data_IF_855981975401
#
_entry.id   IF_855981975401
#
_cell.length_a   1.000
_cell.length_b   1.000
_cell.length_c   1.000
_cell.angle_alpha   90.00
_cell.angle_beta   90.00
_cell.angle_gamma   90.00
#
_symmetry.space_group_name_H-M   'P 1'
#
loop_
_entity.id
_entity.type
_entity.pdbx_description
1 polymer ?
#
# COMPACT_ATOMS: atom_id res chain seq x y z
N UNK A 1 -5.96 -14.41 -15.52
CA UNK A 1 -7.17 -14.64 -15.63
C UNK A 1 -8.03 -12.91 -16.04
N UNK A 2 -9.00 -12.41 -16.06
CA UNK A 2 -9.76 -11.16 -16.15
C UNK A 2 -9.65 -10.62 -15.07
N UNK A 3 -9.55 -9.83 -15.14
CA UNK A 3 -9.77 -8.64 -14.06
C UNK A 3 -11.32 -8.09 -14.17
N UNK A 4 -11.78 -8.07 -12.60
CA UNK A 4 -13.27 -7.76 -12.71
C UNK A 4 -13.44 -6.62 -12.82
N UNK A 5 -14.51 -5.58 -13.31
CA UNK A 5 -15.15 -4.58 -13.59
C UNK A 5 -15.69 -4.13 -11.92
N UNK A 6 -15.17 -2.58 -12.41
CA UNK A 6 -15.79 -1.14 -11.26
C UNK A 6 -14.12 -0.96 -10.84
N UNK A 7 -14.41 -0.52 -9.78
CA UNK A 7 -13.29 0.39 -8.64
C UNK A 7 -12.39 -0.68 -8.17
N UNK A 8 -11.64 -1.41 -8.85
CA UNK A 8 -10.44 -2.13 -7.46
C UNK A 8 -9.76 -1.51 -6.34
N UNK A 9 -9.40 0.28 -7.16
CA UNK A 9 -8.44 0.36 -6.34
C UNK A 9 -8.62 1.00 -4.81
N UNK A 10 -10.20 1.74 -4.81
CA UNK A 10 -10.95 1.60 -3.28
C UNK A 10 -10.98 0.02 -2.75
N UNK A 11 -11.27 -0.54 -3.57
CA UNK A 11 -11.88 -1.93 -2.64
C UNK A 11 -10.31 -2.81 -1.91
N UNK A 12 -8.84 -2.29 -2.52
CA UNK A 12 -8.01 -3.20 -2.14
C UNK A 12 -6.99 -2.17 -1.43
N UNK A 13 -6.88 -1.15 -1.79
CA UNK A 13 -5.69 0.10 -1.02
C UNK A 13 -6.27 0.64 0.37
N UNK A 14 -5.83 0.48 0.79
CA UNK A 14 -5.72 0.64 2.54
C UNK A 14 -5.82 -0.40 3.59
N UNK A 15 -6.54 -1.56 3.49
CA UNK A 15 -6.98 -2.38 4.80
C UNK A 15 -5.54 -2.99 4.60
N UNK A 16 -5.16 -3.68 5.93
CA UNK A 16 -4.16 -5.00 6.02
C UNK A 16 -4.81 -6.08 4.45
N UNK A 17 -4.02 -6.46 4.13
CA UNK A 17 -4.36 -7.14 2.64
C UNK A 17 -4.10 -8.82 2.99
N UNK A 18 -3.91 -9.17 4.34
CA UNK A 18 -4.46 -10.55 4.79
C UNK A 18 -5.71 -10.36 4.98
N UNK A 19 -7.04 -9.40 5.45
CA UNK A 19 -8.46 -8.89 5.75
C UNK A 19 -8.82 -8.60 4.19
N UNK A 20 -8.46 -7.80 3.11
CA UNK A 20 -8.84 -7.73 2.12
C UNK A 20 -9.27 -9.07 1.28
N UNK A 21 -8.01 -10.25 1.53
CA UNK A 21 -7.77 -11.36 0.62
C UNK A 21 -9.14 -11.82 1.03
N UNK A 22 -8.92 -11.98 2.51
CA UNK A 22 -10.47 -12.59 2.76
C UNK A 22 -11.58 -12.12 3.12
N UNK A 23 -12.07 -10.64 2.12
CA UNK A 23 -13.33 -10.05 1.91
C UNK A 23 -13.23 -10.75 0.62
N UNK A 24 -12.05 -11.10 -0.33
CA UNK A 24 -12.21 -11.41 -1.73
C UNK A 24 -12.80 -13.13 -1.80
N UNK A 25 -12.77 -13.48 -0.76
CA UNK A 25 -13.79 -14.80 -1.03
C UNK A 25 -12.14 -16.09 -0.79
N UNK A 26 -10.74 -15.11 -0.54
CA UNK A 26 -9.95 -16.42 -0.32
C UNK A 26 -9.72 -16.81 1.00
N UNK A 27 -10.88 -16.76 2.04
CA UNK A 27 -10.28 -17.61 3.04
C UNK A 27 -9.62 -18.27 3.37
N UNK A 28 -10.26 -19.57 2.87
CA UNK A 28 -9.56 -20.97 3.13
C UNK A 28 -8.09 -20.92 2.47
N UNK A 29 -7.36 -20.11 1.66
CA UNK A 29 -6.06 -19.78 0.89
C UNK A 29 -5.72 -18.20 1.33
N UNK A 30 -6.15 -17.75 2.16
CA UNK A 30 -5.56 -16.77 3.10
C UNK A 30 -4.60 -16.55 2.84
N UNK A 31 -3.44 -17.65 3.58
CA UNK A 31 -2.13 -17.92 3.84
C UNK A 31 -1.73 -18.56 2.61
N UNK A 32 -2.17 -19.19 1.91
CA UNK A 32 -1.25 -19.49 0.19
C UNK A 32 -1.37 -17.76 -0.67
N UNK A 33 -2.50 -16.91 -0.75
CA UNK A 33 -2.64 -15.79 -1.00
C UNK A 33 -1.74 -14.86 -0.56
N UNK A 34 -1.47 -14.91 0.71
CA UNK A 34 -0.56 -13.44 1.22
C UNK A 34 0.74 -13.53 0.73
N UNK A 35 1.11 -15.47 1.01
CA UNK A 35 2.38 -15.84 0.58
C UNK A 35 2.95 -15.55 -1.21
N UNK A 36 2.19 -15.72 -1.88
CA UNK A 36 2.05 -15.58 -3.79
C UNK A 36 2.54 -13.56 -3.52
N UNK A 37 1.12 -13.22 -2.96
CA UNK A 37 1.64 -11.37 -2.93
C UNK A 37 2.80 -11.05 -2.04
N UNK A 38 3.67 -11.48 -1.50
CA UNK A 38 4.68 -11.36 -0.29
C UNK A 38 5.78 -11.53 -1.43
N UNK A 39 6.25 -12.90 -2.09
CA UNK A 39 6.64 -13.50 -3.03
C UNK A 39 7.08 -12.26 -4.70
N UNK A 40 5.59 -11.60 -4.80
CA UNK A 40 6.15 -10.64 -6.08
C UNK A 40 6.27 -9.29 -5.71
N UNK A 41 5.66 -9.11 -4.13
CA UNK A 41 5.84 -7.67 -3.66
C UNK A 41 7.15 -7.05 -3.19
N UNK A 42 8.04 -8.25 -2.68
CA UNK A 42 8.70 -7.82 -1.96
C UNK A 42 10.09 -7.94 -2.92
N UNK A 43 10.01 -8.33 -3.92
CA UNK A 43 11.09 -8.27 -5.05
C UNK A 43 11.08 -6.79 -5.72
N UNK A 44 9.61 -6.76 -6.52
CA UNK A 44 9.40 -5.68 -7.40
C UNK A 44 8.25 -4.52 -6.58
N UNK A 45 6.85 -5.36 -6.58
CA UNK A 45 6.09 -4.51 -5.79
C UNK A 45 5.74 -3.44 -5.34
N UNK A 46 6.82 -2.93 -4.31
CA UNK A 46 6.73 -2.19 -3.60
C UNK A 46 7.35 -1.03 -4.28
N UNK A 47 8.31 -0.96 -5.17
CA UNK A 47 8.82 0.11 -5.90
C UNK A 47 7.98 0.33 -6.85
N UNK A 48 6.86 -0.22 -7.43
CA UNK A 48 5.91 -0.14 -8.53
C UNK A 48 5.08 0.94 -8.08
N UNK A 49 5.77 2.30 -7.47
CA UNK A 49 4.46 3.61 -7.27
C UNK A 49 5.33 4.54 -7.43
N UNK A 50 4.39 5.85 -7.39
CA UNK A 50 5.16 6.91 -7.56
C UNK A 50 4.28 7.93 -6.58
N UNK A 51 4.91 8.99 -6.12
CA UNK A 51 4.20 10.44 -5.15
C UNK A 51 3.14 10.91 -6.02
N UNK A 52 1.75 10.88 -5.54
CA UNK A 52 0.76 11.74 -5.62
C UNK A 52 1.16 13.47 -6.17
N UNK A 53 0.94 13.97 -7.07
CA UNK A 53 1.31 15.24 -7.84
C UNK A 53 1.26 16.25 -6.76
N UNK A 54 1.66 17.19 -6.51
CA UNK A 54 1.80 18.44 -5.58
C UNK A 54 2.21 18.04 -4.45
N UNK A 55 2.01 17.02 -3.69
CA UNK A 55 2.22 15.78 -2.19
C UNK A 55 3.73 16.93 -2.16
N UNK A 56 4.80 16.28 -2.81
CA UNK A 56 5.79 16.84 -1.76
C UNK A 56 6.48 18.28 -2.25
N UNK A 57 5.30 18.96 -2.87
CA UNK A 57 5.75 20.57 -2.39
C UNK A 57 4.77 20.78 -1.28
N UNK A 58 3.87 20.16 -0.84
CA UNK A 58 3.05 20.56 0.20
C UNK A 58 3.34 19.89 1.27
N UNK A 59 4.26 18.73 1.57
CA UNK A 59 5.07 18.85 3.07
C UNK A 59 6.29 19.09 2.59
N UNK A 60 6.82 19.75 1.59
CA UNK A 60 8.09 21.25 1.93
C UNK A 60 7.72 21.78 2.54
N UNK A 61 6.30 22.60 2.04
CA UNK A 61 5.72 24.07 2.82
C UNK A 61 5.28 23.90 4.08
N UNK A 62 4.57 22.03 4.62
CA UNK A 62 4.91 22.40 5.98
C UNK A 62 5.82 22.13 6.76
N UNK A 63 6.81 21.71 6.05
CA UNK A 63 8.19 21.38 6.74
C UNK A 63 8.78 23.19 7.04
N UNK A 64 8.72 23.97 5.94
CA UNK A 64 9.50 25.15 5.97
C UNK A 64 8.79 26.10 7.05
N UNK A 65 6.99 25.77 7.38
CA UNK A 65 6.14 26.24 8.43
C UNK A 65 6.21 25.82 9.69
N UNK A 66 7.35 24.74 9.91
CA UNK A 66 7.74 23.74 11.42
C UNK A 66 6.70 23.42 11.81
N UNK A 67 5.64 22.60 11.16
CA UNK A 67 4.45 21.49 11.51
C UNK A 67 5.55 20.42 11.59
N UNK A 68 5.47 19.46 12.57
CA UNK A 68 5.63 18.25 12.81
C UNK A 68 5.14 17.57 12.03
N UNK A 69 5.08 16.65 11.13
CA UNK A 69 4.54 15.51 10.66
C UNK A 69 4.78 14.33 10.81
N UNK A 70 4.32 13.45 10.27
CA UNK A 70 4.01 11.50 10.69
C UNK A 70 3.32 10.84 9.80
N UNK A 71 3.55 9.65 9.83
CA UNK A 71 2.91 8.36 8.69
C UNK A 71 2.31 7.33 9.77
N UNK A 72 0.98 7.18 9.65
CA UNK A 72 0.38 6.08 10.02
C UNK A 72 -0.72 5.46 8.93
N UNK A 73 0.14 4.57 8.81
CA UNK A 73 -0.92 3.63 7.95
C UNK A 73 -0.64 2.24 8.01
N UNK A 74 -1.37 1.39 7.39
CA UNK A 74 -1.78 -0.30 7.34
C UNK A 74 -0.34 -1.09 7.12
N UNK A 75 0.21 -0.11 5.95
CA UNK A 75 1.37 -0.59 5.37
C UNK A 75 2.46 -1.16 6.62
N UNK A 76 3.31 -2.65 6.58
CA UNK A 76 4.39 -2.71 7.51
C UNK A 76 5.67 -1.84 7.28
N UNK A 77 5.48 -1.30 8.47
CA UNK A 77 6.51 -0.55 8.83
C UNK A 77 7.69 -0.39 8.17
N UNK A 78 8.97 -1.91 7.58
CA UNK A 78 9.70 -1.66 7.03
C UNK A 78 9.67 -1.46 5.86
N UNK A 79 8.21 -1.74 5.40
CA UNK A 79 7.80 -1.50 3.67
C UNK A 79 7.91 -0.14 3.85
N UNK A 80 6.88 0.76 4.70
CA UNK A 80 6.56 1.57 4.45
C UNK A 80 8.11 2.88 4.53
N UNK A 81 8.91 2.74 5.32
CA UNK A 81 10.34 3.34 5.38
C UNK A 81 10.75 3.08 4.10
N UNK A 82 11.14 1.87 3.57
CA UNK A 82 12.01 1.69 2.45
C UNK A 82 11.20 2.64 0.99
N UNK A 83 9.74 2.73 1.29
CA UNK A 83 9.39 3.20 -0.09
C UNK A 83 9.59 5.05 0.18
N UNK A 84 9.51 5.23 1.44
CA UNK A 84 9.85 7.14 1.63
C UNK A 84 10.92 7.61 1.96
N UNK A 85 12.03 6.55 2.10
CA UNK A 85 13.68 6.48 2.21
C UNK A 85 13.82 7.00 0.52
#
# INVERSE_FOLDING_TARGET
>A
AAVPDGDLVSRIVGPPMHLTLQEMGLGDSADAAIAAYRADYTPRGWSMNRPFAGIPALLADLQAAGVRLAVATSKAEPTAQRILA
#
